data_IF_669626583403
#
_entry.id   IF_669626583403
#
_cell.length_a   1.000
_cell.length_b   1.000
_cell.length_c   1.000
_cell.angle_alpha   90.00
_cell.angle_beta   90.00
_cell.angle_gamma   90.00
#
_symmetry.space_group_name_H-M   'P 1'
#
loop_
_entity.id
_entity.type
_entity.pdbx_description
1 polymer ?
#
# COMPACT_ATOMS: atom_id res chain seq x y z
N UNK A 1 7.33 18.48 7.44
CA UNK A 1 7.87 17.26 6.64
C UNK A 1 8.08 17.94 5.37
N UNK A 2 9.55 17.52 4.82
CA UNK A 2 9.99 17.63 3.88
C UNK A 2 10.89 17.01 3.24
N UNK A 3 10.69 16.66 1.73
CA UNK A 3 11.49 15.78 0.79
C UNK A 3 12.74 16.06 1.38
N UNK A 4 13.64 15.16 1.05
CA UNK A 4 15.31 15.69 1.89
C UNK A 4 15.64 15.64 0.09
N UNK A 5 16.81 16.62 0.44
CA UNK A 5 17.51 17.45 -0.51
C UNK A 5 18.04 16.64 -1.20
N UNK A 6 19.21 15.89 -0.27
CA UNK A 6 19.79 15.03 -0.20
C UNK A 6 19.45 14.00 -0.12
N UNK A 7 19.04 13.04 -1.14
CA UNK A 7 18.85 11.36 -0.56
C UNK A 7 19.53 10.36 -0.46
N UNK A 8 19.85 10.15 1.51
CA UNK A 8 20.21 8.65 1.59
C UNK A 8 19.65 7.89 2.29
N UNK A 9 19.55 6.97 2.63
CA UNK A 9 18.47 5.58 2.74
C UNK A 9 18.06 6.32 4.36
N UNK A 10 18.75 7.03 4.96
CA UNK A 10 18.34 7.45 6.73
C UNK A 10 17.61 8.67 6.59
N UNK A 11 18.18 9.54 5.21
CA UNK A 11 17.13 10.84 5.09
C UNK A 11 15.59 10.29 4.57
N UNK A 12 16.10 9.40 3.87
CA UNK A 12 14.23 8.89 2.88
C UNK A 12 13.84 7.87 3.82
N UNK A 13 14.76 7.25 5.07
CA UNK A 13 13.59 6.37 5.27
C UNK A 13 13.34 7.27 6.73
N UNK A 14 13.54 8.32 7.04
CA UNK A 14 13.05 9.64 8.28
C UNK A 14 11.95 10.21 7.98
N UNK A 15 11.74 10.63 6.11
CA UNK A 15 11.06 10.87 5.19
C UNK A 15 9.52 10.25 5.94
N UNK A 16 9.73 9.11 5.07
CA UNK A 16 8.47 7.60 4.86
C UNK A 16 8.11 7.47 6.55
N UNK A 17 8.62 7.42 7.51
CA UNK A 17 8.47 7.44 8.83
C UNK A 17 7.48 8.60 8.84
N UNK A 18 8.14 9.88 8.60
CA UNK A 18 7.37 11.10 8.80
C UNK A 18 5.65 10.77 8.04
N UNK A 19 6.16 10.47 7.07
CA UNK A 19 4.54 10.35 6.34
C UNK A 19 3.91 9.54 7.03
N UNK A 20 3.99 8.55 7.51
CA UNK A 20 2.91 7.75 8.20
C UNK A 20 3.00 8.04 9.41
N UNK A 21 3.72 8.73 9.93
CA UNK A 21 3.18 9.50 11.49
C UNK A 21 2.26 10.28 11.08
N UNK A 22 2.19 11.25 10.22
CA UNK A 22 0.97 11.97 9.80
C UNK A 22 0.02 11.33 9.59
N UNK A 23 0.01 10.18 8.57
CA UNK A 23 -1.30 9.48 8.55
C UNK A 23 -2.05 8.82 9.57
N UNK A 24 -1.20 8.94 11.08
CA UNK A 24 -2.16 8.30 12.23
C UNK A 24 -3.65 9.59 12.23
N UNK A 25 -3.43 10.89 11.51
CA UNK A 25 -4.55 11.78 11.72
C UNK A 25 -5.58 11.69 11.07
N UNK A 26 -5.39 10.46 9.61
CA UNK A 26 -6.10 10.62 8.46
C UNK A 26 -6.92 9.19 8.51
N UNK A 27 -8.17 8.95 8.87
CA UNK A 27 -8.90 8.33 8.80
C UNK A 27 -8.99 7.07 7.96
N UNK A 28 -9.48 6.21 7.88
CA UNK A 28 -9.02 4.88 6.79
C UNK A 28 -10.57 4.51 6.89
N UNK A 29 -11.16 5.07 5.79
CA UNK A 29 -12.22 5.37 5.02
C UNK A 29 -13.45 3.81 5.32
N UNK A 30 -14.47 4.33 6.28
CA UNK A 30 -15.50 3.25 6.81
C UNK A 30 -14.85 2.18 7.20
N UNK A 31 -14.03 2.26 8.67
CA UNK A 31 -13.52 1.53 9.66
C UNK A 31 -12.67 2.10 10.37
N UNK A 32 -12.91 1.36 11.89
CA UNK A 32 -12.38 2.09 13.27
C UNK A 32 -11.25 2.77 13.49
N UNK A 33 -10.28 2.76 12.50
CA UNK A 33 -9.44 2.92 12.62
C UNK A 33 -8.17 3.79 11.75
N UNK A 34 -7.18 4.84 11.92
CA UNK A 34 -6.07 5.49 11.36
C UNK A 34 -5.65 4.53 9.87
N UNK A 35 -5.02 5.80 9.27
CA UNK A 35 -4.19 5.26 7.74
C UNK A 35 -2.93 4.55 8.10
N UNK A 36 -2.64 4.81 9.54
CA UNK A 36 -1.01 4.36 10.32
C UNK A 36 -1.57 2.97 11.19
N UNK A 37 -2.59 2.89 11.61
CA UNK A 37 -2.78 1.64 12.37
C UNK A 37 -3.28 0.95 11.53
N UNK A 38 -3.56 0.90 10.37
CA UNK A 38 -3.73 0.01 9.11
C UNK A 38 -3.00 -0.25 8.87
N UNK A 39 -1.64 0.54 8.76
CA UNK A 39 -0.47 0.30 7.38
C UNK A 39 0.29 -1.06 8.21
N UNK A 40 0.18 -0.34 9.98
CA UNK A 40 1.34 -0.83 11.01
C UNK A 40 0.94 -2.61 11.23
N UNK A 41 -0.67 -2.63 11.10
CA UNK A 41 -1.19 -4.07 11.39
C UNK A 41 -1.38 -5.32 9.87
N UNK A 42 -1.14 -4.45 8.62
CA UNK A 42 -0.26 -5.14 7.19
C UNK A 42 0.55 -5.73 7.48
N UNK A 43 1.75 -4.59 8.08
CA UNK A 43 3.61 -5.13 8.25
C UNK A 43 3.75 -5.99 8.97
N UNK A 44 2.65 -5.91 10.58
CA UNK A 44 3.26 -6.67 11.24
C UNK A 44 2.25 -8.11 11.10
N UNK A 45 1.42 -8.36 10.38
CA UNK A 45 0.93 -9.25 10.04
C UNK A 45 1.99 -10.36 8.65
N UNK A 46 2.41 -9.59 7.43
CA UNK A 46 3.66 -9.71 6.74
C UNK A 46 5.18 -9.96 7.86
N UNK A 47 5.32 -9.58 8.95
CA UNK A 47 6.57 -10.54 9.42
C UNK A 47 6.05 -11.12 10.33
N UNK A 48 4.87 -11.82 10.61
CA UNK A 48 4.37 -12.45 11.23
C UNK A 48 3.83 -14.07 10.55
N UNK A 49 4.47 -13.61 8.95
CA UNK A 49 3.60 -14.45 7.95
C UNK A 49 4.83 -15.94 8.77
N UNK A 50 3.74 -17.12 8.29
CA UNK A 50 4.43 -18.70 8.25
C UNK A 50 3.95 -19.46 6.90
N UNK A 51 4.71 -20.05 5.88
CA UNK A 51 6.13 -20.01 6.07
C UNK A 51 6.80 -18.15 5.84
N UNK A 52 7.74 -17.32 6.48
CA UNK A 52 8.29 -15.92 6.32
C UNK A 52 8.49 -15.50 4.44
N UNK A 53 7.87 -14.27 5.11
CA UNK A 53 8.02 -13.39 3.16
C UNK A 53 9.75 -12.61 3.99
N UNK A 54 9.97 -11.98 2.41
CA UNK A 54 10.89 -11.31 2.62
C UNK A 54 10.95 -9.95 3.32
N UNK A 55 11.63 -8.92 3.53
CA UNK A 55 11.64 -7.57 3.68
C UNK A 55 11.18 -6.93 3.01
N UNK A 56 11.33 -6.74 1.57
CA UNK A 56 10.76 -6.28 0.42
C UNK A 56 9.18 -6.47 0.93
N UNK A 57 8.49 -7.63 0.56
CA UNK A 57 7.09 -7.64 1.17
C UNK A 57 6.49 -7.45 2.05
N UNK A 58 7.32 -7.13 3.30
CA UNK A 58 6.93 -6.72 4.92
C UNK A 58 6.63 -5.01 4.45
N UNK A 59 7.39 -4.39 3.59
CA UNK A 59 7.76 -3.02 3.34
C UNK A 59 6.79 -2.27 2.48
N UNK A 60 6.56 -3.60 1.52
CA UNK A 60 5.31 -2.95 0.79
C UNK A 60 3.74 -3.40 1.32
N UNK A 61 3.60 -3.86 2.20
CA UNK A 61 2.55 -4.18 3.40
C UNK A 61 2.46 -3.14 4.08
N UNK A 62 3.47 -2.49 4.38
CA UNK A 62 3.91 -1.05 5.55
C UNK A 62 3.31 -0.02 4.43
N UNK A 63 3.74 0.38 3.47
CA UNK A 63 3.27 1.12 2.28
C UNK A 63 2.78 1.42 1.48
N UNK A 64 1.36 0.09 1.40
CA UNK A 64 0.54 -0.01 0.18
C UNK A 64 -0.24 0.95 -0.40
N UNK A 65 -0.71 2.20 1.06
CA UNK A 65 -1.62 2.47 0.67
C UNK A 65 -1.35 4.35 0.98
N UNK A 66 0.07 3.91 1.11
CA UNK A 66 1.02 5.51 1.02
C UNK A 66 0.55 6.80 0.04
N UNK A 67 -0.40 6.33 -0.95
CA UNK A 67 -1.10 7.15 -2.14
C UNK A 67 -1.97 7.48 -1.74
N UNK A 68 -2.52 7.41 -0.73
CA UNK A 68 -3.77 7.80 -0.25
C UNK A 68 -3.01 9.07 0.51
N UNK A 69 -2.48 8.83 1.38
CA UNK A 69 -1.37 10.25 2.30
C UNK A 69 -0.42 11.01 2.22
N UNK A 70 0.05 10.22 0.75
CA UNK A 70 1.89 11.31 0.96
C UNK A 70 1.48 12.62 0.92
N UNK A 71 2.04 13.42 0.81
CA UNK A 71 2.03 14.91 0.88
C UNK A 71 1.62 15.42 -0.86
N UNK A 72 0.38 15.64 -1.37
CA UNK A 72 0.14 16.19 -2.58
C UNK A 72 1.25 17.10 -3.35
N UNK A 73 1.70 17.84 -2.65
CA UNK A 73 3.24 18.50 -3.22
C UNK A 73 4.12 17.86 -3.65
N UNK A 74 4.54 16.66 -2.45
CA UNK A 74 5.78 15.63 -2.83
C UNK A 74 5.42 14.41 -4.00
N UNK A 75 3.92 14.57 -3.70
CA UNK A 75 3.65 13.60 -5.38
C UNK A 75 3.74 13.72 -6.81
N UNK A 76 3.23 15.34 -7.01
CA UNK A 76 3.60 16.06 -7.87
C UNK A 76 5.00 16.25 -8.36
N UNK A 77 5.98 16.60 -7.23
CA UNK A 77 7.27 16.83 -7.49
C UNK A 77 7.92 15.70 -7.98
N UNK A 78 7.69 14.35 -7.17
CA UNK A 78 8.31 12.89 -7.33
C UNK A 78 7.31 12.38 -8.84
N UNK A 79 6.55 12.25 -9.07
CA UNK A 79 6.15 11.27 -9.87
C UNK A 79 4.83 12.47 -10.97
N UNK A 80 4.92 13.53 -10.60
CA UNK A 80 4.32 14.33 -11.74
C UNK A 80 2.74 14.52 -11.77
N UNK A 81 2.38 13.18 -10.76
CA UNK A 81 1.05 12.91 -10.86
C UNK A 81 -0.06 13.91 -9.42
N UNK A 82 -1.23 13.61 -9.73
CA UNK A 82 -1.74 14.68 -8.92
C UNK A 82 -2.90 13.73 -8.06
N UNK A 83 -3.17 14.52 -6.42
CA UNK A 83 -3.72 13.56 -5.65
C UNK A 83 -5.62 14.32 -6.11
N UNK A 84 -6.11 13.69 -6.63
CA UNK A 84 -7.57 13.76 -7.11
C UNK A 84 -8.28 12.41 -5.79
N UNK A 85 -9.73 12.93 -4.91
CA UNK A 85 -10.17 12.14 -4.60
C UNK A 85 -10.93 11.50 -5.29
N UNK A 86 -11.45 10.01 -4.82
CA UNK A 86 -12.01 9.10 -5.11
C UNK A 86 -13.76 9.12 -4.65
N UNK A 87 -14.66 9.58 -5.62
CA UNK A 87 -16.31 9.58 -4.90
C UNK A 87 -16.54 11.35 -5.37
N UNK A 88 -17.31 11.41 -6.01
CA UNK A 88 -17.59 12.46 -6.81
C UNK A 88 -18.38 13.40 -5.61
N UNK A 89 -18.74 14.67 -5.83
CA UNK A 89 -19.63 15.28 -5.65
C UNK A 89 -21.20 15.12 -5.60
N UNK A 90 -21.63 13.94 -6.58
CA UNK A 90 -22.67 13.59 -6.13
C UNK A 90 -22.92 12.55 -5.63
N UNK A 91 -22.20 12.21 -4.13
CA UNK A 91 -22.04 10.82 -2.89
C UNK A 91 -21.68 11.71 -1.89
N UNK A 92 -21.70 12.36 -1.62
CA UNK A 92 -21.04 13.51 -0.51
C UNK A 92 -20.07 12.80 0.32
N UNK A 93 -19.23 11.60 -0.41
CA UNK A 93 -18.30 10.75 0.72
C UNK A 93 -17.29 10.35 -0.46
N UNK A 94 -16.37 11.00 0.06
CA UNK A 94 -14.71 10.53 -0.94
C UNK A 94 -14.48 8.82 0.20
N UNK A 95 -14.06 7.87 -0.70
CA UNK A 95 -13.75 6.45 -0.80
C UNK A 95 -11.88 6.26 -0.43
N UNK A 96 -11.33 7.74 -0.86
CA UNK A 96 -10.23 7.68 -0.96
C UNK A 96 -9.62 8.51 -2.46
N UNK A 97 -8.39 8.28 -2.51
CA UNK A 97 -7.76 8.88 -3.69
C UNK A 97 -7.70 8.23 -4.81
N UNK A 98 -8.14 8.98 -6.27
CA UNK A 98 -8.13 8.26 -8.00
C UNK A 98 -6.82 7.38 -7.85
N UNK A 99 -6.33 6.43 -8.15
CA UNK A 99 -5.05 5.16 -8.43
C UNK A 99 -4.19 5.53 -7.54
N UNK A 100 -4.48 5.54 -6.12
CA UNK A 100 -3.36 5.76 -4.63
C UNK A 100 -2.81 4.38 -5.37
N UNK A 101 -2.94 3.24 -5.69
CA UNK A 101 -1.93 2.18 -5.35
C UNK A 101 -0.85 2.73 -6.83
N UNK A 102 -1.46 2.90 -7.73
CA UNK A 102 -0.23 3.51 -8.99
C UNK A 102 0.10 4.57 -8.53
N UNK A 103 0.20 5.20 -7.74
CA UNK A 103 0.82 6.84 -7.41
C UNK A 103 1.53 6.36 -6.22
N UNK A 104 0.83 5.93 -5.19
CA UNK A 104 1.66 5.09 -4.58
C UNK A 104 3.12 4.06 -4.70
N UNK A 105 2.92 3.70 -5.87
CA UNK A 105 3.94 2.78 -6.31
C UNK A 105 5.11 3.75 -7.38
N UNK A 106 4.36 4.37 -8.21
CA UNK A 106 5.96 5.93 -8.91
C UNK A 106 6.15 6.18 -7.34
N UNK A 107 5.74 6.55 -6.65
CA UNK A 107 5.86 7.40 -5.41
C UNK A 107 6.89 6.77 -4.40
N UNK A 108 6.73 5.04 -4.17
CA UNK A 108 8.24 4.73 -3.24
C UNK A 108 9.11 4.06 -4.34
N UNK A 109 8.74 4.12 -5.77
CA UNK A 109 9.57 4.38 -6.22
C UNK A 109 10.55 5.24 -6.53
N UNK A 110 9.84 6.51 -6.90
CA UNK A 110 11.15 7.58 -6.84
C UNK A 110 11.63 8.26 -5.86
N UNK A 111 11.41 7.45 -4.62
CA UNK A 111 12.01 7.35 -3.16
C UNK A 111 13.30 6.53 -3.28
N UNK A 112 12.99 5.51 -4.09
CA UNK A 112 14.26 5.00 -4.26
C UNK A 112 14.38 3.30 -3.27
N UNK A 113 12.89 2.65 -3.81
CA UNK A 113 12.90 1.03 -3.39
C UNK A 113 12.67 0.69 -4.24
N UNK A 114 12.77 -0.86 -4.18
CA UNK A 114 12.60 -2.09 -5.64
C UNK A 114 11.46 -1.98 -5.99
N UNK A 115 11.71 -2.51 -7.25
CA UNK A 115 10.84 -2.67 -8.09
C UNK A 115 9.69 -3.76 -7.41
N UNK A 116 10.46 -4.84 -6.58
CA UNK A 116 9.19 -5.85 -6.01
C UNK A 116 8.78 -4.85 -5.28
N UNK A 117 9.09 -4.15 -4.10
CA UNK A 117 7.89 -3.35 -3.47
C UNK A 117 7.13 -2.43 -4.04
N UNK A 118 7.52 -1.65 -4.94
CA UNK A 118 6.73 -0.81 -5.74
C UNK A 118 5.52 -1.41 -6.68
N UNK A 119 5.84 -3.28 -7.10
CA UNK A 119 4.94 -3.51 -7.72
C UNK A 119 3.98 -4.02 -7.05
N UNK A 120 4.78 -4.42 -5.68
CA UNK A 120 3.53 -5.20 -5.01
C UNK A 120 2.27 -3.89 -4.14
N UNK A 121 3.16 -2.93 -4.01
CA UNK A 121 2.24 -1.74 -3.54
C UNK A 121 0.98 -1.01 -4.68
N UNK A 122 1.44 -1.23 -5.94
CA UNK A 122 0.83 -1.01 -6.89
C UNK A 122 -0.73 -2.06 -6.95
N UNK A 123 -0.20 -3.36 -6.44
CA UNK A 123 -0.96 -4.22 -7.03
C UNK A 123 -2.24 -4.55 -6.30
N UNK A 124 -2.71 -3.79 -4.91
CA UNK A 124 -3.34 -4.31 -4.11
C UNK A 124 -4.69 -4.19 -4.36
N UNK A 125 -5.22 -3.18 -5.47
CA UNK A 125 -6.68 -3.08 -5.68
C UNK A 125 -7.04 -3.82 -7.19
N UNK A 126 -5.65 -4.51 -7.58
CA UNK A 126 -5.69 -5.32 -9.03
C UNK A 126 -5.66 -6.74 -8.46
N UNK A 127 -5.42 -7.14 -6.90
CA UNK A 127 -5.05 -8.29 -6.26
C UNK A 127 -6.72 -8.34 -5.37
N UNK A 128 -7.78 -7.40 -5.34
CA UNK A 128 -8.85 -7.63 -4.79
C UNK A 128 -9.45 -8.28 -5.85
N UNK A 129 -9.85 -7.56 -6.79
CA UNK A 129 -10.29 -8.19 -8.17
C UNK A 129 -9.93 -9.35 -8.50
N UNK A 130 -9.01 -9.89 -8.59
CA UNK A 130 -7.89 -11.18 -8.86
C UNK A 130 -9.08 -12.12 -7.80
N UNK A 131 -8.87 -11.74 -6.62
CA UNK A 131 -8.98 -13.14 -5.44
C UNK A 131 -10.78 -13.12 -5.30
N UNK A 132 -11.62 -11.62 -5.82
CA UNK A 132 -12.88 -12.11 -6.42
C UNK A 132 -13.37 -13.11 -7.52
N UNK A 133 -12.48 -12.98 -8.24
CA UNK A 133 -12.81 -13.98 -9.44
C UNK A 133 -12.20 -15.44 -9.34
N UNK A 134 -11.42 -15.82 -8.60
CA UNK A 134 -11.06 -16.82 -8.15
C UNK A 134 -10.76 -17.48 -7.14
N UNK A 135 -11.54 -17.03 -6.07
CA UNK A 135 -12.27 -17.61 -4.91
C UNK A 135 -13.45 -16.82 -4.40
N UNK A 136 -14.62 -18.12 -5.06
CA UNK A 136 -16.33 -17.84 -4.59
C UNK A 136 -16.66 -17.51 -3.40
N UNK A 137 -15.29 -17.51 -2.19
CA UNK A 137 -15.91 -16.96 -0.72
C UNK A 137 -15.34 -15.69 -0.72
N UNK A 138 -14.49 -15.06 -1.70
CA UNK A 138 -13.52 -13.66 -1.20
C UNK A 138 -14.66 -12.87 -1.02
N UNK A 139 -15.28 -12.77 -1.72
CA UNK A 139 -16.53 -11.63 -2.11
C UNK A 139 -16.79 -11.29 -0.79
N UNK A 140 -17.66 -12.42 0.35
CA UNK A 140 -18.44 -12.44 1.75
C UNK A 140 -17.33 -11.92 2.81
N UNK A 141 -16.04 -11.64 2.40
CA UNK A 141 -14.65 -11.70 3.46
C UNK A 141 -14.74 -9.70 3.18
N UNK A 142 -14.69 -9.30 2.34
CA UNK A 142 -14.80 -7.69 2.38
C UNK A 142 -15.52 -6.81 3.42
N UNK A 143 -15.44 -5.92 3.83
CA UNK A 143 -15.87 -5.04 4.20
C UNK A 143 -16.56 -4.07 3.19
N UNK A 144 -17.66 -3.66 4.22
CA UNK A 144 -18.43 -2.97 2.94
C UNK A 144 -18.00 -1.85 2.44
N UNK A 145 -16.95 -0.90 2.57
CA UNK A 145 -15.79 0.14 2.17
C UNK A 145 -15.73 -0.76 0.76
N UNK A 146 -14.99 -1.80 1.33
CA UNK A 146 -14.05 -2.42 0.17
C UNK A 146 -15.19 -3.09 -1.25
N UNK A 147 -16.26 -3.43 -1.01
CA UNK A 147 -17.15 -4.10 -1.90
C UNK A 147 -17.94 -2.71 -2.42
N UNK A 148 -17.85 -1.56 -1.78
CA UNK A 148 -18.49 -0.49 -2.63
C UNK A 148 -17.30 0.55 -3.66
N UNK A 149 -16.03 0.06 -3.07
CA UNK A 149 -15.00 0.72 -3.74
C UNK A 149 -14.48 -0.19 -5.23
N UNK A 150 -14.63 -1.57 -5.07
CA UNK A 150 -14.97 -2.56 -5.86
C UNK A 150 -15.97 -2.49 -7.26
N UNK A 151 -16.80 -1.97 -7.26
CA UNK A 151 -18.07 -1.53 -8.04
C UNK A 151 -17.28 -0.49 -8.77
N UNK A 152 -16.33 0.87 -8.49
CA UNK A 152 -15.33 1.72 -9.24
C UNK A 152 -14.22 0.85 -9.35
N UNK A 153 -13.99 0.35 -9.02
CA UNK A 153 -13.12 -0.25 -9.48
C UNK A 153 -12.88 -1.50 -11.11
N UNK A 154 -14.35 -1.90 -11.38
CA UNK A 154 -14.43 -2.61 -12.44
C UNK A 154 -15.22 -3.89 -11.92
N UNK A 155 -15.21 -4.55 -10.91
CA UNK A 155 -15.57 -5.79 -10.27
C UNK A 155 -14.94 -6.46 -10.45
N UNK A 156 -14.91 -7.94 -9.98
CA UNK A 156 -14.07 -8.99 -10.46
C UNK A 156 -13.55 -9.17 -11.86
N UNK A 157 -12.22 -9.60 -12.02
CA UNK A 157 -11.65 -9.98 -13.10
C UNK A 157 -12.29 -10.44 -14.12
N UNK A 158 -12.18 -10.29 -15.30
CA UNK A 158 -12.39 -11.30 -16.16
C UNK A 158 -11.48 -12.38 -16.73
N UNK A 159 -11.53 -13.33 -17.61
CA UNK A 159 -10.48 -14.24 -17.80
C UNK A 159 -9.12 -13.77 -18.09
N UNK A 160 -8.68 -13.42 -19.21
CA UNK A 160 -7.77 -12.53 -19.83
C UNK A 160 -7.10 -11.76 -18.60
N UNK A 161 -8.47 -10.79 -17.76
CA UNK A 161 -7.05 -10.02 -16.23
C UNK A 161 -6.54 -11.03 -15.51
N UNK A 162 -7.39 -12.33 -14.99
CA UNK A 162 -6.83 -12.94 -15.00
C UNK A 162 -5.60 -13.72 -14.83
N UNK A 163 -5.25 -13.82 -15.87
CA UNK A 163 -4.32 -15.16 -16.68
C UNK A 163 -3.48 -14.04 -16.49
N UNK A 164 -3.50 -12.56 -17.31
CA UNK A 164 -2.25 -11.74 -16.98
C UNK A 164 -2.18 -11.54 -15.56
N UNK A 165 -2.68 -11.40 -14.45
CA UNK A 165 -2.39 -11.56 -13.07
C UNK A 165 -1.68 -12.07 -12.63
N UNK A 166 -2.22 -13.56 -12.82
CA UNK A 166 -1.97 -14.86 -12.33
C UNK A 166 -0.43 -15.03 -12.94
N UNK A 167 -0.20 -14.60 -13.90
CA UNK A 167 1.22 -14.91 -14.71
C UNK A 167 2.57 -13.87 -14.26
N UNK A 168 1.96 -13.06 -13.47
CA UNK A 168 2.82 -12.07 -12.91
C UNK A 168 3.69 -12.93 -11.59
N UNK A 169 5.41 -13.23 -11.43
CA UNK A 169 5.98 -13.87 -10.71
C UNK A 169 6.18 -13.88 -9.45
N UNK A 170 5.05 -12.46 -8.80
CA UNK A 170 4.73 -12.32 -7.50
C UNK A 170 3.31 -12.14 -7.33
N UNK A 171 2.61 -12.75 -7.94
CA UNK A 171 1.15 -12.92 -8.15
C UNK A 171 0.58 -13.44 -6.77
N UNK A 172 1.36 -14.21 -5.80
CA UNK A 172 1.40 -14.87 -4.98
C UNK A 172 1.42 -13.72 -3.46
N UNK A 173 2.49 -13.22 -3.47
CA UNK A 173 2.55 -12.23 -2.68
C UNK A 173 2.17 -10.96 -2.77
N UNK A 174 1.01 -10.99 -4.18
CA UNK A 174 0.43 -10.01 -3.76
C UNK A 174 -1.20 -10.30 -3.74
N UNK A 175 -1.46 -11.19 -3.73
CA UNK A 175 -2.92 -11.75 -3.52
C UNK A 175 -2.48 -11.49 -1.86
N UNK A 176 -1.31 -12.26 -1.05
CA UNK A 176 -1.07 -12.50 0.15
C UNK A 176 -1.29 -11.00 1.06
N UNK A 177 -0.97 -9.76 0.49
CA UNK A 177 -0.53 -8.72 0.65
C UNK A 177 -2.11 -8.01 1.15
N UNK A 178 -2.98 -8.39 -0.27
CA UNK A 178 -4.46 -8.02 0.06
C UNK A 178 -5.14 -8.78 0.84
N UNK A 179 -4.66 -9.88 1.07
CA UNK A 179 -5.42 -10.57 2.36
C UNK A 179 -5.23 -10.00 3.86
N UNK A 180 -4.31 -9.55 4.02
CA UNK A 180 -3.74 -8.56 5.09
C UNK A 180 -4.25 -7.15 4.90
N UNK A 181 -4.17 -6.63 3.63
CA UNK A 181 -5.18 -5.37 3.52
C UNK A 181 -6.42 -5.34 4.16
N UNK A 182 -7.04 -6.95 4.01
CA UNK A 182 -8.31 -7.02 4.45
C UNK A 182 -8.86 -7.25 5.65
N UNK A 183 -7.54 -7.66 6.48
CA UNK A 183 -7.68 -8.26 8.06
C UNK A 183 -7.09 -7.19 8.92
N UNK A 184 -6.50 -6.44 8.14
CA UNK A 184 -6.07 -5.19 9.25
C UNK A 184 -6.73 -4.02 9.44
N UNK A 185 -7.54 -4.35 10.31
CA UNK A 185 -8.78 -3.72 10.60
C UNK A 185 -9.11 -3.52 11.67
N UNK A 186 -8.56 -3.93 12.58
CA UNK A 186 -9.02 -4.11 14.26
C UNK A 186 -8.62 -3.07 15.29
N UNK A 187 -9.80 -2.10 15.40
CA UNK A 187 -9.46 -1.79 16.70
C UNK A 187 -8.55 -1.58 17.73
N UNK A 188 -7.98 -1.09 18.38
CA UNK A 188 -7.09 -1.30 19.55
C UNK A 188 -5.76 -2.37 19.36
N UNK A 189 -5.85 -3.32 18.58
CA UNK A 189 -4.44 -3.85 18.23
C UNK A 189 -3.04 -3.41 18.51
N UNK A 190 -2.51 -3.48 19.15
CA UNK A 190 -1.30 -3.90 19.32
C UNK A 190 -0.28 -3.89 18.78
N UNK A 191 0.69 -3.37 17.90
CA UNK A 191 1.66 -3.88 16.87
C UNK A 191 3.12 -3.44 17.17
N UNK A 192 3.70 -3.91 16.57
CA UNK A 192 5.12 -3.63 16.31
C UNK A 192 5.16 -1.73 15.96
N UNK A 193 6.12 -1.28 16.98
CA UNK A 193 5.95 0.19 16.89
C UNK A 193 6.10 1.01 15.58
N UNK A 194 6.19 1.97 14.70
CA UNK A 194 6.37 2.64 13.81
C UNK A 194 8.01 2.90 13.82
N UNK A 195 8.32 3.55 14.42
CA UNK A 195 9.85 3.91 14.66
C UNK A 195 10.66 2.36 14.45
N UNK A 196 10.35 1.70 14.99
CA UNK A 196 10.94 0.00 14.73
C UNK A 196 11.26 -0.73 13.71
N UNK A 197 10.49 0.12 12.51
CA UNK A 197 10.57 -0.60 11.25
C UNK A 197 11.92 0.62 10.33
N UNK A 198 11.99 1.53 10.98
CA UNK A 198 13.68 2.63 10.30
C UNK A 198 14.34 1.66 9.78
N UNK A 199 15.24 0.47 10.43
CA UNK A 199 16.43 0.02 10.01
C UNK A 199 16.09 -1.31 9.08
N UNK A 200 14.71 -1.77 8.58
CA UNK A 200 14.49 -2.28 7.82
C UNK A 200 14.28 -1.48 6.39
N UNK A 201 13.36 -0.40 6.83
CA UNK A 201 13.29 1.49 5.63
C UNK A 201 14.76 1.28 5.23
N UNK A 202 15.55 1.51 6.03
CA UNK A 202 17.09 1.99 5.63
C UNK A 202 17.70 0.74 4.45
N UNK A 203 17.60 -0.33 5.12
CA UNK A 203 18.18 -1.76 4.27
C UNK A 203 17.38 -1.92 2.82
N UNK A 204 16.54 -1.51 2.84
CA UNK A 204 15.84 -1.31 1.95
C UNK A 204 16.18 -0.86 0.50
N UNK A 205 16.42 0.50 1.14
CA UNK A 205 17.15 1.78 0.18
C UNK A 205 18.36 1.48 -0.15
N UNK A 206 19.30 1.44 0.72
CA UNK A 206 20.65 0.56 0.87
C UNK A 206 20.93 -0.31 -0.54
N UNK A 207 20.18 -1.49 -0.64
CA UNK A 207 20.07 -2.37 -1.41
C UNK A 207 19.95 -1.94 -2.77
N UNK A 208 19.51 -1.05 -3.11
CA UNK A 208 18.95 0.01 -4.67
C UNK A 208 19.98 0.36 -4.69
N UNK A 209 20.37 1.38 -4.01
CA UNK A 209 22.12 2.25 -4.13
C UNK A 209 22.98 0.88 -4.51
N UNK A 210 23.58 -0.05 -4.17
CA UNK A 210 24.72 -0.90 -4.27
C UNK A 210 24.25 -1.42 -5.96
N UNK A 211 23.07 -1.57 -6.27
CA UNK A 211 22.66 -2.27 -7.96
C UNK A 211 22.73 -1.23 -8.95
N UNK A 212 23.09 0.17 -8.81
CA UNK A 212 23.14 1.12 -9.89
C UNK A 212 24.54 1.47 -10.45
N UNK A 213 25.58 0.46 -9.80
CA UNK A 213 27.00 0.14 -10.13
C UNK A 213 26.95 -1.08 -11.11
#
# INVERSE_FOLDING_TARGET
MELPTIPTPSSVAGYVISVLQASENTPYIGEPISQLQHSLQCAAQAASASPPVDEATQIAALLHDIGQYAPAKDLRKLTGGEARNLGGQAIGTSVGRVGHETLGAQFVLALGFSQKVARLVESHVAAKRYLCAVDEGYLSKLSDASKKSLGYQGGPMSDDERDEFGANKWCKEMCQLRVWDDEAKIEGLEVRDLESWRPVLERQLEARQGNMI
#
